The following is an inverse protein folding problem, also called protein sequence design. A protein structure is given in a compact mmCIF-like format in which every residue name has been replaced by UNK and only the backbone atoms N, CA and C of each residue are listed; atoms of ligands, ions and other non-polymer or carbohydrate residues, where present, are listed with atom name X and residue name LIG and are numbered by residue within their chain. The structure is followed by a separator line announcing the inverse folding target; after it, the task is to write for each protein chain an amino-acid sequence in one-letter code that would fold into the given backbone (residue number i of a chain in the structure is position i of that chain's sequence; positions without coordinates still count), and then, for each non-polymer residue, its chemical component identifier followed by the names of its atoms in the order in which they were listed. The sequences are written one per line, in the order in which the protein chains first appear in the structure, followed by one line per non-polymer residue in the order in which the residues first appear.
data_IF_915891400891
#
_entry.id   IF_915891400891
#
_cell.length_a   1.000
_cell.length_b   1.000
_cell.length_c   1.000
_cell.angle_alpha   90.00
_cell.angle_beta   90.00
_cell.angle_gamma   90.00
#
_symmetry.space_group_name_H-M   'P 1'
#
loop_
_entity.id
_entity.type
_entity.pdbx_description
1 polymer ?
#
# COMPACT_ATOMS: atom_id res chain seq x y z
N UNK A 1 -21.36 -8.06 -4.61
CA UNK A 1 -22.93 -8.50 -4.32
C UNK A 1 -23.33 -10.25 -4.96
N UNK A 2 -23.43 -10.37 -5.81
CA UNK A 2 -24.41 -11.43 -6.11
C UNK A 2 -23.91 -12.95 -5.73
N UNK A 3 -22.92 -13.28 -5.49
CA UNK A 3 -21.71 -14.16 -5.28
C UNK A 3 -22.25 -14.30 -3.44
N UNK A 4 -22.54 -13.20 -3.33
CA UNK A 4 -22.40 -13.27 -1.32
C UNK A 4 -23.49 -13.70 -1.25
N UNK A 5 -24.69 -12.71 -1.72
CA UNK A 5 -25.98 -13.32 -1.53
C UNK A 5 -26.50 -14.64 -1.53
N UNK A 6 -25.70 -15.26 -2.70
CA UNK A 6 -26.03 -17.17 -2.92
C UNK A 6 -25.58 -17.74 -1.80
N UNK A 7 -23.93 -17.09 -1.49
CA UNK A 7 -23.13 -17.85 -0.54
C UNK A 7 -24.24 -18.18 0.86
N UNK A 8 -24.36 -16.53 1.32
CA UNK A 8 -25.45 -16.43 2.64
C UNK A 8 -26.72 -17.52 2.44
N UNK A 9 -27.27 -17.09 1.28
CA UNK A 9 -28.58 -18.05 1.23
C UNK A 9 -28.59 -19.28 0.95
N UNK A 10 -27.41 -20.39 0.47
CA UNK A 10 -27.27 -21.49 0.55
C UNK A 10 -26.38 -22.19 1.57
N UNK A 11 -26.21 -21.24 2.92
CA UNK A 11 -25.63 -21.93 4.14
C UNK A 11 -26.52 -21.72 5.31
N UNK A 12 -27.45 -20.81 5.02
CA UNK A 12 -28.92 -20.23 6.10
C UNK A 12 -30.41 -21.10 5.38
N UNK A 13 -30.45 -21.31 4.40
CA UNK A 13 -31.53 -22.50 3.57
C UNK A 13 -31.63 -23.73 3.94
N UNK A 14 -32.77 -23.82 4.80
CA UNK A 14 -32.75 -25.41 5.05
C UNK A 14 -32.63 -26.63 3.68
N UNK A 15 -31.72 -27.18 4.58
CA UNK A 15 -31.17 -28.84 3.23
C UNK A 15 -32.06 -30.05 3.74
N UNK A 16 -31.17 -31.14 2.55
CA UNK A 16 -32.36 -32.10 1.94
C UNK A 16 -31.43 -32.90 2.53
N UNK A 17 -31.81 -34.22 3.15
CA UNK A 17 -30.60 -35.36 3.41
C UNK A 17 -31.15 -35.91 2.04
N UNK A 18 -30.26 -37.29 1.63
CA UNK A 18 -30.53 -37.90 0.42
C UNK A 18 -31.64 -38.70 0.56
N UNK A 19 -32.60 -38.82 1.89
CA UNK A 19 -33.23 -39.75 1.96
C UNK A 19 -34.85 -38.83 2.24
N UNK A 20 -34.63 -37.63 1.52
CA UNK A 20 -35.59 -37.03 1.77
C UNK A 20 -36.13 -36.12 2.61
N UNK A 21 -35.47 -36.31 4.07
CA UNK A 21 -35.76 -35.89 5.17
C UNK A 21 -35.03 -34.36 5.14
N UNK A 22 -35.74 -33.67 5.76
CA UNK A 22 -35.59 -32.12 5.78
C UNK A 22 -33.98 -31.78 6.89
N UNK A 23 -33.28 -31.42 6.77
CA UNK A 23 -32.25 -31.03 7.49
C UNK A 23 -32.04 -29.60 7.73
N UNK A 24 -31.57 -29.23 9.19
CA UNK A 24 -31.44 -28.04 9.43
C UNK A 24 -30.08 -26.95 8.52
N UNK A 25 -30.18 -25.54 8.24
CA UNK A 25 -29.40 -25.01 7.66
C UNK A 25 -28.13 -25.73 8.19
N UNK A 26 -27.22 -24.58 7.61
CA UNK A 26 -25.15 -25.43 7.55
C UNK A 26 -25.25 -24.47 9.06
N UNK A 27 -25.34 -23.23 9.06
CA UNK A 27 -25.42 -22.39 10.05
C UNK A 27 -26.86 -21.86 10.64
N UNK A 28 -27.51 -22.70 11.33
CA UNK A 28 -28.73 -22.56 11.97
C UNK A 28 -28.98 -21.22 12.68
N UNK A 29 -28.41 -20.73 13.48
CA UNK A 29 -28.02 -19.29 14.72
C UNK A 29 -28.18 -18.38 13.68
N UNK A 30 -27.01 -18.41 12.87
CA UNK A 30 -27.04 -17.73 11.63
C UNK A 30 -28.21 -17.45 11.21
N UNK A 31 -29.08 -18.22 10.99
CA UNK A 31 -30.40 -18.47 9.63
C UNK A 31 -31.30 -18.18 10.93
N UNK A 32 -31.29 -17.91 11.62
CA UNK A 32 -32.28 -17.61 12.69
C UNK A 32 -32.56 -16.03 12.99
N UNK A 33 -30.72 -15.59 13.26
CA UNK A 33 -31.12 -14.14 13.18
C UNK A 33 -31.27 -13.44 11.74
N UNK A 34 -30.72 -13.78 10.71
CA UNK A 34 -31.41 -13.62 9.39
C UNK A 34 -32.82 -13.25 9.37
N UNK A 35 -34.01 -14.63 9.48
CA UNK A 35 -35.29 -14.91 9.27
C UNK A 35 -35.74 -13.70 10.32
N UNK A 36 -35.47 -13.27 11.01
CA UNK A 36 -35.50 -12.27 12.74
C UNK A 36 -35.83 -11.06 11.97
N UNK A 37 -34.70 -10.88 11.21
CA UNK A 37 -34.43 -9.83 10.35
C UNK A 37 -33.57 -8.85 11.77
N UNK A 38 -32.93 -9.75 12.40
CA UNK A 38 -31.89 -8.69 13.15
C UNK A 38 -30.47 -8.76 13.03
N UNK A 39 -29.92 -9.89 11.82
CA UNK A 39 -28.82 -9.90 11.54
C UNK A 39 -28.47 -9.20 9.69
N UNK A 40 -27.74 -8.42 9.48
CA UNK A 40 -27.60 -7.88 7.77
C UNK A 40 -27.18 -9.15 7.72
N UNK A 41 -27.21 -8.98 6.10
CA UNK A 41 -26.41 -9.73 4.81
C UNK A 41 -24.99 -9.92 5.24
N UNK A 42 -24.54 -8.98 5.11
CA UNK A 42 -23.05 -8.30 5.30
C UNK A 42 -22.38 -9.46 6.85
N UNK A 43 -23.28 -8.72 7.72
CA UNK A 43 -22.64 -9.26 8.80
C UNK A 43 -22.54 -10.81 9.14
N UNK A 44 -23.94 -11.42 8.25
CA UNK A 44 -24.13 -13.10 8.01
C UNK A 44 -22.54 -13.35 7.92
N UNK A 45 -22.80 -13.13 5.94
CA UNK A 45 -21.39 -13.14 5.70
C UNK A 45 -20.13 -13.70 6.42
N UNK A 46 -19.81 -12.26 6.58
CA UNK A 46 -18.66 -12.57 7.79
C UNK A 46 -18.33 -13.53 8.37
N UNK A 47 -19.94 -13.65 9.29
CA UNK A 47 -19.96 -15.30 10.16
C UNK A 47 -19.82 -16.63 9.49
N UNK A 48 -20.14 -16.55 8.85
CA UNK A 48 -20.52 -17.98 7.85
C UNK A 48 -19.19 -17.94 7.18
N UNK A 49 -18.35 -17.17 6.54
CA UNK A 49 -17.21 -17.17 5.70
C UNK A 49 -15.92 -17.95 6.45
N UNK A 50 -15.77 -16.94 7.89
CA UNK A 50 -14.90 -17.33 9.23
C UNK A 50 -15.56 -19.30 9.73
N UNK A 51 -16.63 -19.40 10.44
CA UNK A 51 -17.22 -20.93 10.70
C UNK A 51 -16.99 -21.38 9.23
N UNK A 52 -16.99 -21.08 8.05
CA UNK A 52 -16.65 -22.68 7.09
C UNK A 52 -15.33 -23.09 6.61
N UNK A 53 -14.54 -21.46 7.23
CA UNK A 53 -12.98 -21.89 6.79
C UNK A 53 -12.36 -22.54 8.17
N UNK A 54 -12.74 -22.05 9.37
CA UNK A 54 -12.18 -22.94 10.25
C UNK A 54 -13.09 -24.76 10.94
N UNK A 55 -14.04 -25.00 10.15
CA UNK A 55 -15.12 -25.52 10.18
C UNK A 55 -14.01 -27.51 10.20
N UNK A 56 -13.20 -27.59 9.34
CA UNK A 56 -12.12 -28.64 8.88
C UNK A 56 -11.51 -28.71 10.18
N UNK A 57 -10.96 -28.00 11.32
CA UNK A 57 -10.08 -28.00 12.32
C UNK A 57 -10.55 -27.77 13.27
N UNK A 58 -11.44 -26.90 13.38
CA UNK A 58 -12.14 -26.55 15.08
C UNK A 58 -12.85 -27.94 15.26
N UNK A 59 -13.17 -28.14 16.53
CA UNK A 59 -14.01 -29.44 17.46
C UNK A 59 -15.62 -28.58 17.12
N UNK A 60 -16.16 -29.69 16.68
CA UNK A 60 -17.60 -29.09 16.08
C UNK A 60 -18.63 -28.40 16.99
N UNK A 61 -18.43 -28.90 18.21
CA UNK A 61 -18.54 -28.22 19.71
C UNK A 61 -19.11 -26.54 19.74
N UNK A 62 -17.56 -26.54 19.77
CA UNK A 62 -17.14 -25.11 19.94
C UNK A 62 -17.63 -23.87 18.99
N UNK A 63 -17.45 -24.96 17.30
CA UNK A 63 -17.95 -24.50 16.04
C UNK A 63 -19.59 -23.65 16.49
N UNK A 64 -20.56 -24.64 16.93
CA UNK A 64 -21.72 -24.17 17.35
C UNK A 64 -22.11 -22.77 18.39
N UNK A 65 -20.98 -23.47 19.63
CA UNK A 65 -20.94 -22.69 20.59
C UNK A 65 -21.49 -20.89 20.00
N UNK A 66 -19.71 -20.96 19.30
CA UNK A 66 -19.38 -19.96 18.43
C UNK A 66 -20.24 -19.24 17.89
N UNK A 67 -20.87 -19.60 17.00
CA UNK A 67 -22.08 -19.97 15.59
C UNK A 67 -23.19 -18.60 16.80
N UNK A 68 -23.48 -19.44 17.28
CA UNK A 68 -24.52 -19.24 18.74
C UNK A 68 -24.03 -17.35 19.34
N UNK A 69 -23.02 -17.57 19.63
CA UNK A 69 -22.67 -16.28 20.49
C UNK A 69 -22.64 -15.32 19.29
N UNK A 70 -21.81 -15.52 18.10
CA UNK A 70 -21.56 -14.02 17.30
C UNK A 70 -23.18 -14.20 16.64
N UNK A 71 -24.13 -14.70 16.17
CA UNK A 71 -25.47 -14.26 16.03
C UNK A 71 -25.68 -13.60 16.58
N UNK A 72 -26.10 -13.97 17.97
CA UNK A 72 -26.55 -13.49 19.21
C UNK A 72 -25.85 -11.33 19.42
N UNK A 73 -24.60 -11.70 19.20
CA UNK A 73 -23.78 -10.42 19.52
C UNK A 73 -24.27 -9.71 18.49
N UNK A 74 -24.09 -9.62 17.01
CA UNK A 74 -23.61 -8.91 16.34
C UNK A 74 -24.24 -8.10 15.77
N UNK A 75 -26.18 -8.14 16.38
CA UNK A 75 -27.26 -7.17 15.88
C UNK A 75 -26.66 -6.14 16.49
N UNK A 76 -25.69 -5.91 17.90
CA UNK A 76 -25.16 -4.98 18.84
C UNK A 76 -24.42 -4.33 18.64
N UNK A 77 -23.49 -5.14 17.40
CA UNK A 77 -22.52 -3.98 17.26
C UNK A 77 -22.00 -3.65 15.76
N UNK A 78 -21.09 -2.60 15.74
CA UNK A 78 -20.66 -1.87 14.56
C UNK A 78 -20.09 -3.34 13.76
N UNK A 79 -19.84 -2.82 12.39
CA UNK A 79 -19.36 -4.04 11.48
C UNK A 79 -17.80 -4.04 12.06
N UNK A 80 -16.96 -2.98 11.94
CA UNK A 80 -15.67 -2.40 12.81
C UNK A 80 -15.42 -3.82 13.61
N UNK A 81 -16.09 -3.90 15.06
CA UNK A 81 -16.23 -4.54 16.28
C UNK A 81 -16.92 -5.75 15.73
N UNK A 82 -17.49 -6.31 14.89
CA UNK A 82 -18.21 -7.95 14.46
C UNK A 82 -16.58 -8.27 14.13
N UNK A 83 -16.10 -7.49 12.41
CA UNK A 83 -14.84 -8.16 12.27
C UNK A 83 -13.79 -8.01 13.40
N UNK A 84 -13.27 -7.37 14.40
CA UNK A 84 -12.35 -7.78 15.40
C UNK A 84 -13.12 -9.05 15.86
N UNK A 85 -14.50 -9.28 16.79
CA UNK A 85 -14.88 -10.35 17.09
C UNK A 85 -14.76 -11.05 15.93
N UNK A 86 -15.28 -11.86 15.21
CA UNK A 86 -14.70 -13.04 14.70
C UNK A 86 -13.54 -13.04 14.41
N UNK A 87 -12.39 -11.96 14.34
CA UNK A 87 -11.45 -12.48 13.84
C UNK A 87 -10.64 -13.28 15.58
N UNK A 88 -10.56 -12.45 16.80
CA UNK A 88 -10.94 -13.43 17.99
C UNK A 88 -11.36 -14.61 18.07
N UNK A 89 -12.83 -14.89 17.79
CA UNK A 89 -13.34 -16.31 17.94
C UNK A 89 -12.47 -17.58 16.71
N UNK A 90 -12.09 -16.63 15.59
CA UNK A 90 -11.12 -17.39 14.47
C UNK A 90 -9.92 -17.84 15.14
N UNK A 91 -9.55 -17.00 15.83
CA UNK A 91 -7.87 -17.59 16.73
C UNK A 91 -8.37 -17.96 17.59
N UNK A 92 -9.39 -18.43 18.66
CA UNK A 92 -9.58 -19.28 19.78
C UNK A 92 -10.20 -20.82 19.21
N UNK A 93 -10.59 -20.55 17.98
CA UNK A 93 -10.67 -22.17 17.28
C UNK A 93 -10.34 -22.48 16.48
N UNK A 94 -9.07 -21.89 15.65
CA UNK A 94 -8.13 -22.98 14.74
C UNK A 94 -7.05 -22.05 15.01
N UNK A 95 -6.23 -22.27 16.12
CA UNK A 95 -4.72 -21.99 16.97
C UNK A 95 -3.75 -22.61 16.07
N UNK A 96 -3.99 -23.71 15.37
CA UNK A 96 -2.85 -24.34 14.71
C UNK A 96 -2.44 -23.79 13.45
N UNK A 97 -3.85 -23.28 12.51
CA UNK A 97 -3.97 -22.33 11.58
C UNK A 97 -3.39 -21.12 11.42
N UNK A 98 -3.10 -20.29 12.78
CA UNK A 98 -2.48 -18.92 12.97
C UNK A 98 -1.12 -19.25 11.30
N UNK A 99 -0.54 -19.76 12.00
CA UNK A 99 1.06 -20.40 11.14
C UNK A 99 1.16 -19.90 9.55
N UNK A 100 0.03 -21.06 9.62
CA UNK A 100 -0.40 -21.02 7.54
C UNK A 100 -0.73 -20.19 6.91
N UNK A 101 -1.33 -19.39 7.80
CA UNK A 101 -2.32 -17.75 7.51
C UNK A 101 -1.35 -16.96 7.30
N UNK A 102 -0.50 -16.84 8.63
CA UNK A 102 0.83 -15.81 8.46
C UNK A 102 1.69 -15.97 6.96
N UNK A 103 1.89 -17.46 6.52
CA UNK A 103 2.67 -17.57 5.59
C UNK A 103 1.97 -17.37 4.41
N UNK A 104 0.23 -17.51 4.26
CA UNK A 104 -0.01 -17.10 3.31
C UNK A 104 -0.14 -15.40 3.05
N UNK A 105 -0.36 -14.66 4.17
CA UNK A 105 -0.54 -13.85 3.68
C UNK A 105 0.54 -12.48 3.91
N UNK A 106 1.73 -13.69 4.28
CA UNK A 106 3.13 -13.35 3.74
C UNK A 106 3.51 -13.39 2.16
N UNK A 107 2.98 -14.31 1.73
CA UNK A 107 2.85 -14.87 0.52
C UNK A 107 1.90 -13.89 -0.90
N UNK A 108 1.00 -13.64 0.04
CA UNK A 108 0.07 -12.81 -0.68
C UNK A 108 0.91 -11.13 -0.76
N UNK A 109 1.54 -10.84 -0.06
CA UNK A 109 2.07 -9.51 0.34
C UNK A 109 2.65 -8.74 -1.21
N UNK A 110 1.97 -8.00 -1.38
CA UNK A 110 1.94 -6.91 -2.86
C UNK A 110 2.02 -5.40 -3.11
N UNK A 111 2.55 -5.01 -3.52
CA UNK A 111 2.57 -2.93 -3.76
C UNK A 111 2.45 -3.11 -5.51
N UNK A 112 1.69 -2.35 -5.89
CA UNK A 112 1.11 -2.36 -7.03
C UNK A 112 1.13 -0.65 -7.00
N UNK A 113 1.92 0.06 -8.32
CA UNK A 113 2.12 1.70 -8.63
C UNK A 113 1.56 1.58 -9.85
N UNK A 114 0.69 2.42 -9.98
CA UNK A 114 -0.23 2.78 -11.62
C UNK A 114 -0.21 4.44 -11.67
N UNK A 115 -0.01 4.62 -12.49
CA UNK A 115 -0.17 5.91 -13.09
C UNK A 115 -1.63 6.46 -13.64
N UNK A 116 -2.33 7.10 -12.94
CA UNK A 116 -3.41 7.35 -13.68
C UNK A 116 -3.46 8.78 -15.02
N UNK A 117 -4.76 8.80 -15.97
CA UNK A 117 -4.20 9.86 -16.54
C UNK A 117 -4.38 11.17 -16.21
N UNK A 118 -4.67 11.29 -15.10
CA UNK A 118 -4.45 12.73 -14.30
C UNK A 118 -3.41 12.98 -13.75
N UNK A 119 -2.36 12.10 -13.83
CA UNK A 119 -0.83 12.25 -13.03
C UNK A 119 -1.20 11.62 -11.39
N UNK A 120 -2.00 11.37 -11.33
CA UNK A 120 -1.99 10.49 -9.49
C UNK A 120 -1.59 9.57 -9.75
N UNK A 121 -0.34 8.92 -8.97
CA UNK A 121 0.14 7.98 -8.61
C UNK A 121 -0.67 7.40 -7.65
N UNK A 122 -1.57 5.64 -8.25
CA UNK A 122 -2.05 5.06 -7.39
C UNK A 122 -1.20 3.95 -6.86
N UNK A 123 -1.15 4.26 -5.29
CA UNK A 123 -0.14 2.83 -4.86
C UNK A 123 -1.53 2.24 -4.40
N UNK A 124 -1.11 1.08 -4.30
CA UNK A 124 -2.27 0.39 -3.57
C UNK A 124 -1.10 -1.04 -3.02
N UNK A 125 -1.17 -1.03 -1.65
CA UNK A 125 -0.32 -2.31 -0.83
C UNK A 125 -0.94 -3.18 -0.28
N UNK A 126 -0.68 -4.85 -0.28
CA UNK A 126 -1.15 -5.34 0.53
C UNK A 126 -0.17 -6.25 1.83
N UNK A 127 -0.44 -5.66 2.97
CA UNK A 127 0.65 -6.05 4.06
C UNK A 127 -0.33 -7.04 5.00
N UNK A 128 1.06 -7.92 5.40
CA UNK A 128 0.88 -8.93 6.29
C UNK A 128 0.22 -7.80 7.42
N UNK A 129 -0.39 -8.30 8.73
CA UNK A 129 -0.52 -7.63 10.22
C UNK A 129 0.05 -7.07 10.59
N UNK A 130 1.43 -7.65 10.54
CA UNK A 130 2.90 -6.96 11.41
C UNK A 130 3.11 -5.86 10.68
N UNK A 131 3.56 -5.91 9.08
CA UNK A 131 3.86 -4.64 8.39
C UNK A 131 2.94 -4.01 8.48
N UNK A 132 1.76 -4.24 8.09
CA UNK A 132 1.19 -3.15 8.32
C UNK A 132 0.75 -2.40 9.32
N UNK A 133 0.35 -3.33 10.48
CA UNK A 133 0.75 -2.49 11.88
C UNK A 133 1.95 -1.41 11.85
N UNK A 134 3.12 -1.73 11.54
CA UNK A 134 4.13 -1.05 11.43
C UNK A 134 3.78 0.46 10.46
N UNK A 135 3.49 0.26 9.32
CA UNK A 135 3.26 1.15 8.30
C UNK A 135 1.84 2.30 9.04
N UNK A 136 0.95 1.89 9.09
CA UNK A 136 -0.34 2.50 10.24
C UNK A 136 0.59 3.35 11.23
N UNK A 137 0.90 2.80 11.78
CA UNK A 137 1.65 3.39 13.63
C UNK A 137 2.20 4.44 12.61
N UNK A 138 3.08 4.46 11.92
CA UNK A 138 3.98 5.21 11.88
C UNK A 138 2.88 6.97 10.86
N UNK A 139 1.97 6.41 10.13
CA UNK A 139 1.27 7.16 9.55
C UNK A 139 0.67 7.84 10.84
N UNK A 140 -0.22 7.55 11.30
CA UNK A 140 -1.00 7.97 12.26
C UNK A 140 -0.97 8.40 13.56
N UNK A 141 0.81 8.46 13.90
CA UNK A 141 2.18 8.94 14.86
C UNK A 141 1.48 10.20 13.99
N UNK A 142 2.33 10.21 12.70
CA UNK A 142 2.54 11.79 12.02
C UNK A 142 1.66 12.79 12.00
N UNK A 143 0.21 12.40 11.33
CA UNK A 143 -0.97 12.63 11.93
C UNK A 143 -1.31 13.24 12.83
N UNK A 144 -1.17 12.62 14.03
CA UNK A 144 -1.51 13.16 15.32
C UNK A 144 -0.85 14.12 15.57
N UNK A 145 0.27 13.92 15.45
CA UNK A 145 1.18 15.01 15.78
C UNK A 145 1.35 16.49 14.87
N UNK A 146 0.75 16.35 13.43
CA UNK A 146 0.16 17.42 12.84
C UNK A 146 -1.29 18.16 13.45
N UNK A 147 -1.85 17.63 13.28
CA UNK A 147 -2.93 17.49 14.00
C UNK A 147 -3.22 18.41 15.57
N UNK A 148 -2.21 17.85 16.48
CA UNK A 148 -1.70 18.70 17.79
C UNK A 148 -0.69 19.94 17.35
N UNK A 149 -0.37 20.33 15.97
CA UNK A 149 0.54 21.87 15.83
C UNK A 149 -0.59 22.34 15.05
N UNK A 150 -1.36 21.70 14.28
CA UNK A 150 -2.47 22.89 14.00
C UNK A 150 -3.47 24.00 14.93
N UNK A 151 -2.67 22.73 16.15
CA UNK A 151 -4.15 23.54 17.07
C UNK A 151 -3.90 24.72 17.56
N UNK A 152 -2.52 24.30 17.69
CA UNK A 152 -1.48 25.55 18.52
C UNK A 152 -1.17 27.06 17.36
N UNK A 153 -1.85 26.88 16.09
CA UNK A 153 -1.49 27.39 15.26
C UNK A 153 -3.40 28.46 14.94
N UNK A 154 -3.12 30.13 15.03
CA UNK A 154 -4.65 30.53 14.72
C UNK A 154 -5.46 30.22 13.50
N UNK A 155 -6.46 29.69 13.66
CA UNK A 155 -7.35 29.27 12.71
C UNK A 155 -7.56 30.11 11.19
N UNK A 156 -7.00 31.16 11.53
CA UNK A 156 -7.24 32.08 10.61
C UNK A 156 -6.17 31.99 9.36
N UNK A 157 -4.35 31.50 9.72
CA UNK A 157 -3.48 31.34 9.30
C UNK A 157 -3.06 30.38 8.37
N UNK A 158 -4.27 29.10 8.43
CA UNK A 158 -4.27 27.69 8.23
C UNK A 158 -5.42 27.87 7.49
N UNK A 159 -5.70 27.21 6.15
CA UNK A 159 -6.81 26.26 5.57
C UNK A 159 -6.83 24.77 5.92
N UNK A 160 -8.30 24.41 6.62
CA UNK A 160 -7.67 23.05 7.26
C UNK A 160 -7.98 21.77 6.11
N UNK A 161 -6.60 21.40 6.45
CA UNK A 161 -6.44 20.41 5.86
C UNK A 161 -6.82 18.73 5.91
N UNK A 162 -7.89 17.96 4.64
CA UNK A 162 -8.03 17.10 5.46
C UNK A 162 -7.20 15.41 5.81
N UNK A 163 -7.36 14.68 6.65
CA UNK A 163 -7.01 13.86 7.29
C UNK A 163 -6.67 12.82 5.72
N UNK A 164 -6.66 12.70 4.70
CA UNK A 164 -6.74 11.81 3.79
C UNK A 164 -5.50 12.45 3.18
N UNK A 165 -5.03 13.78 2.80
CA UNK A 165 -4.44 14.91 2.71
C UNK A 165 -3.06 14.94 3.65
N UNK A 166 -3.40 14.54 5.21
CA UNK A 166 -1.96 14.33 6.09
C UNK A 166 -1.25 13.33 6.10
N UNK A 167 -2.31 12.36 5.47
CA UNK A 167 -1.81 10.34 5.62
C UNK A 167 -1.04 10.59 4.13
N UNK A 168 -1.25 10.69 3.18
CA UNK A 168 -0.70 11.25 1.98
C UNK A 168 0.79 12.15 2.34
N UNK A 169 0.96 13.27 3.00
CA UNK A 169 1.82 13.88 3.81
C UNK A 169 2.89 13.03 4.50
N UNK A 170 2.52 12.41 5.59
CA UNK A 170 3.18 11.52 5.98
C UNK A 170 3.51 9.96 5.36
N UNK A 171 3.08 9.74 4.61
CA UNK A 171 3.76 8.88 3.59
C UNK A 171 4.71 9.19 2.92
N UNK A 172 4.71 10.26 2.48
CA UNK A 172 6.41 11.51 1.89
C UNK A 172 7.07 11.81 2.50
N UNK A 173 6.96 12.21 3.84
CA UNK A 173 7.83 12.77 5.00
C UNK A 173 8.65 11.53 5.51
N UNK A 174 8.06 10.08 5.80
CA UNK A 174 8.63 8.75 5.91
C UNK A 174 9.68 8.15 4.41
N UNK A 175 9.08 8.89 3.03
CA UNK A 175 9.85 7.93 2.31
C UNK A 175 10.93 8.83 1.99
N UNK A 176 11.05 10.33 1.99
CA UNK A 176 11.84 11.36 2.07
C UNK A 176 13.23 11.36 3.49
N UNK A 177 12.68 10.79 4.58
CA UNK A 177 13.35 10.22 5.06
C UNK A 177 13.91 9.10 4.99
N UNK A 178 13.70 8.09 4.45
CA UNK A 178 14.27 6.83 4.22
C UNK A 178 14.92 7.15 2.82
N UNK A 179 14.88 7.90 2.00
CA UNK A 179 15.69 8.10 0.53
C UNK A 179 17.21 9.23 1.16
N UNK A 180 17.03 9.77 2.32
CA UNK A 180 18.08 10.14 2.74
C UNK A 180 19.25 10.17 3.92
N UNK A 181 18.68 8.57 4.48
CA UNK A 181 18.90 8.29 6.12
C UNK A 181 20.14 7.19 5.25
N UNK A 182 21.48 8.01 6.19
CA UNK A 182 22.83 6.91 5.68
C UNK A 182 22.67 5.85 6.76
N UNK A 183 21.74 5.39 7.42
CA UNK A 183 22.01 4.23 8.58
C UNK A 183 20.67 3.41 7.64
N UNK A 184 20.10 3.40 6.70
CA UNK A 184 19.47 2.36 6.24
C UNK A 184 20.04 0.67 5.81
N UNK A 185 19.15 0.06 5.72
CA UNK A 185 19.85 -1.19 5.84
C UNK A 185 19.95 -1.80 4.50
N UNK A 186 18.77 -1.01 3.29
CA UNK A 186 19.59 -1.08 1.91
C UNK A 186 20.07 0.53 1.76
N UNK A 187 21.32 0.43 1.26
CA UNK A 187 21.79 1.93 0.51
C UNK A 187 21.02 2.88 0.08
N UNK A 188 19.99 3.56 0.06
CA UNK A 188 19.31 4.11 -1.01
C UNK A 188 19.76 5.67 -1.79
N UNK A 189 20.96 5.71 -1.33
CA UNK A 189 21.98 6.92 -1.33
C UNK A 189 22.13 6.78 -3.62
N UNK A 190 21.77 5.39 -3.86
CA UNK A 190 22.11 5.93 -4.95
C UNK A 190 20.65 5.94 -6.21
N UNK A 191 19.00 6.02 -5.02
CA UNK A 191 17.91 6.24 -6.05
C UNK A 191 18.03 7.72 -6.63
N UNK A 192 17.67 8.20 -7.81
CA UNK A 192 18.01 8.79 -8.51
C UNK A 192 16.65 9.59 -9.29
N UNK A 193 16.23 10.65 -8.46
CA UNK A 193 14.83 11.51 -9.75
C UNK A 193 15.20 12.46 -10.64
N UNK A 194 15.00 11.93 -12.18
CA UNK A 194 15.74 12.86 -12.99
C UNK A 194 14.87 13.45 -13.74
N UNK A 195 14.85 14.79 -13.78
CA UNK A 195 13.70 16.27 -13.91
C UNK A 195 14.38 16.67 -14.74
N UNK A 196 13.87 16.57 -15.96
CA UNK A 196 14.05 17.63 -17.22
C UNK A 196 13.24 18.54 -17.62
N UNK A 197 14.03 19.15 -17.92
CA UNK A 197 13.80 20.54 -18.13
C UNK A 197 14.40 21.52 -19.77
N UNK A 198 13.90 22.21 -20.24
CA UNK A 198 14.72 23.11 -21.37
C UNK A 198 15.33 24.23 -19.81
N UNK A 199 16.56 24.58 -20.35
CA UNK A 199 17.43 25.19 -19.89
C UNK A 199 16.77 27.01 -20.15
N UNK A 200 15.87 27.40 -21.08
CA UNK A 200 15.25 28.69 -20.97
C UNK A 200 14.53 28.95 -20.33
N UNK A 201 13.50 27.31 -19.75
CA UNK A 201 12.24 27.38 -19.06
C UNK A 201 12.71 27.47 -17.40
N UNK A 202 13.93 26.97 -17.67
CA UNK A 202 14.63 26.85 -15.95
C UNK A 202 15.19 28.42 -15.36
N UNK A 203 15.55 28.83 -16.49
CA UNK A 203 16.01 30.56 -16.47
C UNK A 203 14.91 31.22 -16.82
N UNK A 204 14.01 31.20 -17.18
CA UNK A 204 12.59 32.63 -17.01
C UNK A 204 11.63 32.35 -16.42
N UNK A 205 11.32 30.39 -15.33
CA UNK A 205 10.62 30.08 -14.58
C UNK A 205 9.28 29.68 -14.87
N UNK A 206 9.08 30.19 -16.29
CA UNK A 206 7.91 29.80 -17.46
C UNK A 206 8.25 28.65 -18.14
N UNK A 207 7.43 27.24 -18.04
CA UNK A 207 7.19 26.40 -18.82
C UNK A 207 7.68 25.15 -18.18
N UNK A 208 7.76 24.01 -19.01
CA UNK A 208 6.93 22.37 -18.35
C UNK A 208 8.16 21.86 -17.74
N UNK A 209 8.68 20.88 -17.47
CA UNK A 209 9.36 19.76 -16.90
C UNK A 209 8.63 18.40 -16.97
N UNK A 210 9.83 17.36 -17.47
CA UNK A 210 9.11 15.93 -16.95
C UNK A 210 10.11 15.36 -16.28
N UNK A 211 9.56 14.40 -15.46
CA UNK A 211 9.83 13.16 -14.50
C UNK A 211 10.31 12.26 -14.97
N UNK A 212 11.31 11.47 -15.07
CA UNK A 212 11.59 10.05 -15.88
C UNK A 212 10.86 9.25 -15.21
N UNK A 213 9.88 8.17 -16.00
CA UNK A 213 8.73 7.48 -15.40
C UNK A 213 7.51 8.18 -15.32
N UNK A 214 7.12 9.31 -14.99
CA UNK A 214 5.96 10.28 -14.90
C UNK A 214 5.56 10.60 -15.96
N UNK A 215 4.18 10.51 -16.47
CA UNK A 215 4.06 11.09 -17.81
C UNK A 215 3.52 12.36 -17.71
N UNK A 216 2.71 12.89 -16.55
CA UNK A 216 2.58 14.07 -16.28
C UNK A 216 3.56 15.47 -16.10
N UNK A 217 3.75 16.58 -16.39
CA UNK A 217 4.73 17.00 -16.46
C UNK A 217 4.27 18.45 -15.64
N UNK A 218 5.32 18.83 -14.90
CA UNK A 218 5.55 19.79 -13.62
C UNK A 218 5.86 21.14 -14.20
N UNK A 219 5.55 22.21 -13.54
CA UNK A 219 5.79 23.66 -13.81
C UNK A 219 7.53 24.14 -13.29
N UNK A 220 8.33 24.63 -14.35
CA UNK A 220 9.56 24.82 -14.11
C UNK A 220 9.47 25.95 -12.93
N UNK A 221 8.46 26.79 -12.11
CA UNK A 221 8.33 27.15 -10.62
C UNK A 221 8.27 26.00 -9.40
N UNK A 222 7.77 24.79 -9.66
CA UNK A 222 8.05 23.42 -8.95
C UNK A 222 9.32 23.06 -9.39
N UNK A 223 10.18 23.07 -9.97
CA UNK A 223 11.41 22.98 -10.48
C UNK A 223 12.10 23.48 -9.91
N UNK A 224 11.82 24.47 -9.40
CA UNK A 224 12.99 25.74 -9.20
C UNK A 224 12.79 25.53 -7.59
N UNK A 225 11.62 25.58 -7.03
CA UNK A 225 11.50 24.90 -5.56
C UNK A 225 12.20 23.84 -5.30
N UNK A 226 12.04 22.69 -5.96
CA UNK A 226 12.78 21.81 -5.51
C UNK A 226 14.47 21.67 -5.55
N UNK A 227 14.55 22.26 -6.67
CA UNK A 227 15.77 22.81 -6.83
C UNK A 227 16.98 23.72 -5.21
N UNK A 228 16.17 24.67 -4.94
CA UNK A 228 16.61 25.02 -4.12
C UNK A 228 16.53 25.14 -2.79
N UNK A 229 15.50 23.84 -2.58
CA UNK A 229 15.36 22.73 -1.04
C UNK A 229 16.42 21.63 -1.28
N UNK A 230 16.83 20.85 -2.59
CA UNK A 230 17.91 20.00 -2.64
C UNK A 230 19.11 20.52 -2.78
N UNK A 231 20.23 19.61 -3.02
CA UNK A 231 21.30 19.16 -3.46
C UNK A 231 21.00 18.69 -4.67
N UNK A 232 20.69 19.61 -5.68
CA UNK A 232 20.50 18.83 -6.75
C UNK A 232 22.41 19.07 -7.76
N UNK A 233 22.41 17.94 -8.58
CA UNK A 233 23.56 17.55 -8.97
C UNK A 233 23.05 18.47 -10.68
N UNK A 234 23.51 19.80 -11.15
CA UNK A 234 22.78 20.05 -12.62
C UNK A 234 23.48 19.02 -13.60
N UNK A 235 22.89 18.42 -14.40
CA UNK A 235 23.53 18.16 -15.68
C UNK A 235 23.34 19.14 -17.27
N UNK A 236 23.52 20.04 -17.22
CA UNK A 236 23.41 20.92 -18.45
C UNK A 236 24.21 20.50 -19.88
N UNK A 237 23.60 19.57 -20.23
CA UNK A 237 23.66 19.90 -21.84
C UNK A 237 24.20 20.71 -22.67
N UNK A 238 25.38 20.83 -22.69
CA UNK A 238 26.55 22.00 -23.53
C UNK A 238 27.16 22.93 -22.37
N UNK A 239 27.07 22.72 -21.38
CA UNK A 239 27.92 23.43 -20.31
C UNK A 239 29.31 23.15 -19.56
N UNK A 240 29.79 23.28 -19.07
CA UNK A 240 30.90 22.91 -17.98
C UNK A 240 30.81 21.22 -18.21
N UNK A 241 32.16 20.35 -18.21
CA UNK A 241 31.71 18.78 -18.51
C UNK A 241 31.82 18.45 -17.10
N UNK A 242 31.10 17.65 -16.84
CA UNK A 242 31.37 16.31 -15.53
C UNK A 242 32.57 15.62 -15.48
N UNK A 243 33.38 15.30 -14.94
CA UNK A 243 34.55 14.13 -14.91
C UNK A 243 33.45 12.90 -15.04
N UNK A 244 33.28 12.08 -16.34
CA UNK A 244 32.46 10.58 -16.18
C UNK A 244 33.55 9.62 -16.55
N UNK A 245 35.22 10.20 -16.44
CA UNK A 245 36.11 8.82 -16.85
C UNK A 245 37.68 9.44 -15.87
N UNK A 246 36.98 8.48 -14.82
CA UNK A 246 37.39 7.36 -13.24
C UNK A 246 38.92 6.62 -13.79
N UNK A 247 38.78 6.19 -14.46
CA UNK A 247 39.78 5.00 -15.17
C UNK A 247 39.58 3.54 -14.16
N UNK A 248 40.29 3.47 -13.70
CA UNK A 248 40.12 1.49 -12.66
C UNK A 248 40.43 2.48 -11.29
N UNK A 249 39.83 3.53 -11.01
CA UNK A 249 40.07 3.88 -9.35
C UNK A 249 39.13 3.38 -8.62
N UNK A 250 37.79 3.79 -9.38
CA UNK A 250 36.26 3.39 -8.53
C UNK A 250 35.88 2.27 -9.49
N UNK A 251 35.67 0.92 -9.10
CA UNK A 251 34.78 0.26 -9.61
C UNK A 251 32.96 0.29 -10.11
N UNK A 252 32.70 1.08 -8.85
CA UNK A 252 31.32 1.38 -8.79
C UNK A 252 30.99 2.08 -9.64
N UNK A 253 29.72 2.76 -10.70
CA UNK A 253 29.27 3.54 -10.94
C UNK A 253 29.11 4.92 -10.01
N UNK A 254 29.46 5.92 -10.71
CA UNK A 254 29.26 6.89 -9.77
C UNK A 254 27.74 7.86 -10.56
N UNK A 255 27.61 8.61 -9.28
CA UNK A 255 25.70 9.04 -9.85
C UNK A 255 25.66 9.77 -11.24
N UNK A 256 26.90 10.42 -11.36
CA UNK A 256 27.00 11.22 -12.76
C UNK A 256 27.35 10.45 -13.90
N UNK A 257 28.18 9.14 -13.87
CA UNK A 257 28.10 8.28 -14.75
C UNK A 257 26.74 7.54 -15.05
N UNK A 258 25.92 7.20 -13.87
CA UNK A 258 24.68 6.41 -14.31
C UNK A 258 23.48 7.55 -14.69
N UNK A 259 23.58 9.22 -14.47
CA UNK A 259 22.64 9.39 -15.38
C UNK A 259 23.15 10.23 -16.78
N UNK A 260 24.50 9.79 -16.87
CA UNK A 260 24.99 9.85 -18.41
C UNK A 260 24.70 8.68 -19.01
N UNK A 261 24.55 7.23 -18.33
CA UNK A 261 23.80 6.27 -18.83
C UNK A 261 22.26 6.11 -19.34
N UNK A 262 21.63 7.10 -18.50
CA UNK A 262 20.79 6.71 -18.29
C UNK A 262 20.06 7.89 -19.57
N UNK A 263 20.99 8.86 -19.68
CA UNK A 263 20.44 9.97 -20.68
C UNK A 263 21.22 9.25 -22.44
N UNK A 264 22.35 8.63 -22.42
CA UNK A 264 22.50 8.02 -23.82
C UNK A 264 21.66 6.77 -24.12
N UNK A 265 21.20 5.81 -23.08
CA UNK A 265 20.35 4.98 -23.16
C UNK A 265 18.58 4.67 -23.49
N UNK A 266 17.97 6.06 -22.87
CA UNK A 266 16.84 6.28 -22.48
C UNK A 266 16.08 5.30 -21.66
N UNK A 267 17.17 4.61 -20.81
CA UNK A 267 16.50 3.44 -19.56
C UNK A 267 17.38 1.89 -20.28
N UNK A 268 16.73 1.37 -19.88
CA UNK A 268 17.47 -0.30 -20.04
C UNK A 268 17.93 -0.42 -21.47
N UNK A 269 18.67 -0.15 -22.13
CA UNK A 269 19.58 -0.87 -23.65
C UNK A 269 18.42 -1.93 -24.22
N UNK A 270 18.19 -3.13 -23.22
CA UNK A 270 18.07 -3.93 -23.67
C UNK A 270 16.36 -4.23 -23.54
N UNK A 271 15.60 -3.76 -22.91
CA UNK A 271 14.06 -3.49 -22.71
C UNK A 271 13.55 -2.42 -22.73
N UNK A 272 14.41 -1.45 -22.17
CA UNK A 272 13.47 -0.08 -22.75
C UNK A 272 12.72 0.26 -21.42
N UNK A 273 12.78 -0.57 -19.96
CA UNK A 273 12.78 -0.22 -18.72
C UNK A 273 13.44 1.10 -18.68
N UNK A 274 12.95 1.46 -17.61
CA UNK A 274 12.93 3.25 -17.06
C UNK A 274 14.59 2.43 -16.30
N UNK A 275 15.48 3.57 -16.26
CA UNK A 275 17.07 3.30 -15.53
C UNK A 275 16.67 3.51 -13.94
N UNK A 276 15.78 3.44 -13.44
CA UNK A 276 15.52 3.18 -12.13
C UNK A 276 15.21 1.91 -11.67
N UNK A 277 14.92 0.73 -12.37
CA UNK A 277 15.15 -0.56 -12.56
C UNK A 277 16.00 -1.46 -13.30
N UNK A 278 17.35 -0.30 -14.18
CA UNK A 278 18.37 -0.93 -14.88
C UNK A 278 19.71 -0.65 -13.80
N UNK A 279 20.31 -1.37 -14.20
CA UNK A 279 21.68 -1.80 -13.11
C UNK A 279 23.01 -1.34 -14.70
N UNK A 280 23.87 -0.94 -14.14
CA UNK A 280 24.67 0.08 -15.05
C UNK A 280 25.94 -0.79 -14.88
N UNK A 281 26.17 -1.72 -16.21
CA UNK A 281 26.85 -2.43 -16.50
C UNK A 281 28.42 -2.28 -17.65
N UNK A 282 29.43 -2.32 -17.30
CA UNK A 282 30.38 -2.56 -17.92
C UNK A 282 30.72 -3.00 -19.06
N UNK A 283 30.69 -2.14 -20.31
CA UNK A 283 31.00 -3.06 -21.73
C UNK A 283 32.46 -4.01 -21.75
N UNK A 284 33.66 -3.21 -21.50
CA UNK A 284 34.86 -4.02 -21.49
C UNK A 284 35.03 -4.21 -19.96
N UNK A 285 34.87 -5.80 -19.33
CA UNK A 285 35.29 -6.13 -17.69
C UNK A 285 36.14 -5.62 -17.35
N UNK A 286 36.07 -4.91 -15.95
CA UNK A 286 36.73 -4.21 -15.62
C UNK A 286 38.52 -4.32 -15.53
#
# INVERSE_FOLDING_TARGET
EAARLIAVGAATASRQAFSGQRMPPRHPHVAAAINTGLLSVDAAATIITMLDRVAPRANPDDLIATERTLARRAPTLTLEQLHRLVAQAEAYLDTDGIGEREDALTADQSVRIRQEPSGILRFTAHLNPVNGALLKTAIETLVTARIRSNHDTDPTDSAPVSIPRMQADALVAITEHALTCRETITPLDLATIIIRINHTDLLTGVGAAFIDGIHQPISAGTVRRIAGQAGLIPMILGGDSEVLDLGRTQRLFTIPQRIALAERDGGCAFCGTTGSYAEAHHLAWW
#
